data_IF_450015169181
#
_entry.id   IF_450015169181
#
_cell.length_a   1.000
_cell.length_b   1.000
_cell.length_c   1.000
_cell.angle_alpha   90.00
_cell.angle_beta   90.00
_cell.angle_gamma   90.00
#
_symmetry.space_group_name_H-M   'P 1'
#
loop_
_entity.id
_entity.type
_entity.pdbx_description
1 polymer ?
#
# COMPACT_ATOMS: atom_id res chain seq x y z
N UNK A 1 -13.06 -0.15 -19.16
CA UNK A 1 -12.41 0.70 -18.85
C UNK A 1 -12.70 1.85 -18.82
N UNK A 2 -13.78 2.67 -19.28
CA UNK A 2 -14.72 3.64 -18.89
C UNK A 2 -15.30 3.69 -18.01
N UNK A 3 -16.23 2.61 -17.12
CA UNK A 3 -16.38 2.29 -15.94
C UNK A 3 -15.28 2.58 -14.80
N UNK A 4 -14.66 1.60 -14.65
CA UNK A 4 -13.44 2.16 -14.18
C UNK A 4 -12.76 3.57 -13.73
N UNK A 5 -12.53 4.10 -14.99
CA UNK A 5 -11.94 5.51 -14.98
C UNK A 5 -13.20 6.29 -14.11
N UNK A 6 -14.46 6.44 -14.60
CA UNK A 6 -15.63 6.66 -13.54
C UNK A 6 -15.60 6.84 -12.43
N UNK A 7 -15.67 5.45 -12.21
CA UNK A 7 -15.35 4.80 -10.65
C UNK A 7 -14.20 5.64 -9.74
N UNK A 8 -13.09 5.97 -10.82
CA UNK A 8 -11.68 6.26 -10.59
C UNK A 8 -11.95 8.10 -9.79
N UNK A 9 -13.23 8.60 -10.61
CA UNK A 9 -13.28 10.09 -10.78
C UNK A 9 -14.50 10.30 -9.55
N UNK A 10 -14.74 9.56 -9.27
CA UNK A 10 -16.20 9.24 -8.14
C UNK A 10 -15.17 9.37 -6.40
N UNK A 11 -14.30 8.35 -6.38
CA UNK A 11 -13.09 8.30 -5.41
C UNK A 11 -12.54 9.08 -5.10
N UNK A 12 -11.81 9.90 -6.31
CA UNK A 12 -10.95 10.95 -6.22
C UNK A 12 -11.53 12.07 -4.86
N UNK A 13 -12.18 11.83 -4.91
CA UNK A 13 -13.13 13.60 -3.92
C UNK A 13 -12.70 12.77 -2.48
N UNK A 14 -12.53 11.41 -2.49
CA UNK A 14 -12.66 10.99 -1.15
C UNK A 14 -11.52 10.40 -0.63
N UNK A 15 -10.14 10.96 -1.37
CA UNK A 15 -8.56 10.28 -1.48
C UNK A 15 -7.91 10.61 0.04
N UNK A 16 -8.14 11.82 0.31
CA UNK A 16 -7.75 12.05 1.93
C UNK A 16 -8.49 11.51 3.19
N UNK A 17 -9.82 11.21 2.81
CA UNK A 17 -11.04 10.87 3.74
C UNK A 17 -10.23 9.36 3.37
N UNK A 18 -10.42 8.96 2.84
CA UNK A 18 -10.24 7.48 3.01
C UNK A 18 -9.15 6.76 3.40
N UNK A 19 -8.11 7.80 3.11
CA UNK A 19 -6.50 7.23 3.49
C UNK A 19 -6.26 7.88 4.78
N UNK A 20 -7.22 8.72 5.53
CA UNK A 20 -7.22 8.71 7.20
C UNK A 20 -7.67 7.85 7.76
N UNK A 21 -8.58 7.16 7.15
CA UNK A 21 -9.05 5.96 7.91
C UNK A 21 -7.88 4.46 7.50
N UNK A 22 -6.86 4.57 7.37
CA UNK A 22 -6.26 3.96 6.95
C UNK A 22 -5.12 3.42 7.84
N UNK A 23 -5.62 2.26 8.90
CA UNK A 23 -4.72 1.63 9.81
C UNK A 23 -3.05 1.90 9.70
N UNK A 24 -2.56 1.81 8.58
CA UNK A 24 -1.04 2.28 8.49
C UNK A 24 -0.56 3.97 8.49
N UNK A 25 -1.60 4.29 7.99
CA UNK A 25 -1.37 5.87 7.90
C UNK A 25 -1.42 6.21 9.53
N UNK A 26 -2.35 5.58 10.48
CA UNK A 26 -2.13 6.01 11.90
C UNK A 26 -1.27 5.47 12.56
N UNK A 27 -0.77 4.29 12.00
CA UNK A 27 0.56 3.22 12.85
C UNK A 27 1.88 4.70 12.37
N UNK A 28 1.73 5.25 11.21
CA UNK A 28 3.18 6.20 10.50
C UNK A 28 2.73 7.22 10.88
N UNK A 29 1.01 8.11 11.36
CA UNK A 29 1.36 9.00 12.33
C UNK A 29 1.74 9.16 13.84
N UNK A 30 1.71 7.75 13.91
CA UNK A 30 1.99 7.69 15.53
C UNK A 30 3.46 7.81 16.06
N UNK A 31 4.28 7.29 14.99
CA UNK A 31 5.83 7.32 14.86
C UNK A 31 6.61 8.73 14.17
N UNK A 32 5.79 9.38 13.72
CA UNK A 32 6.13 10.69 12.84
C UNK A 32 6.12 11.80 14.39
N UNK A 33 4.65 11.84 14.65
CA UNK A 33 4.26 12.88 15.86
C UNK A 33 5.63 12.54 16.66
N UNK A 34 5.67 11.40 17.18
CA UNK A 34 6.99 11.35 18.39
C UNK A 34 8.81 11.46 18.12
N UNK A 35 8.85 11.28 16.70
CA UNK A 35 10.35 11.32 16.29
C UNK A 35 10.27 12.09 15.08
N UNK A 36 9.15 12.61 14.69
CA UNK A 36 9.40 13.46 13.18
C UNK A 36 9.68 12.78 12.02
N UNK A 37 10.04 13.35 11.15
CA UNK A 37 10.70 12.55 9.49
C UNK A 37 12.14 11.70 9.80
N UNK A 38 12.82 11.86 10.74
CA UNK A 38 14.16 10.85 11.15
C UNK A 38 13.49 9.66 10.86
N UNK A 39 12.27 9.18 11.39
CA UNK A 39 11.39 7.82 11.60
C UNK A 39 11.10 7.58 10.21
N UNK A 40 11.95 8.13 8.98
CA UNK A 40 11.61 7.87 7.49
C UNK A 40 12.20 6.30 7.36
N UNK A 41 13.82 6.31 7.42
CA UNK A 41 14.23 4.88 7.76
C UNK A 41 13.81 3.98 8.38
N UNK A 42 13.28 4.24 9.09
CA UNK A 42 12.13 2.88 9.78
C UNK A 42 11.05 2.69 9.58
N UNK A 43 10.57 3.30 8.57
CA UNK A 43 8.86 3.00 7.99
C UNK A 43 9.87 2.46 6.79
N UNK A 44 10.49 2.92 5.94
CA UNK A 44 11.17 2.13 4.59
C UNK A 44 11.33 0.96 5.06
N UNK A 45 12.07 0.70 6.36
CA UNK A 45 13.03 -0.58 6.36
C UNK A 45 12.16 -1.34 6.86
N UNK A 46 10.33 -1.17 7.55
CA UNK A 46 9.47 -1.94 8.15
C UNK A 46 8.69 -2.40 6.69
N UNK A 47 8.34 -1.73 5.78
CA UNK A 47 7.55 -1.87 4.59
C UNK A 47 8.58 -2.54 3.77
N UNK A 48 10.09 -2.50 3.84
CA UNK A 48 10.46 -3.95 2.85
C UNK A 48 10.29 -5.34 3.98
N UNK A 49 9.92 -5.59 4.90
CA UNK A 49 9.60 -6.40 5.43
C UNK A 49 8.00 -7.29 5.64
N UNK A 50 7.18 -6.49 5.61
CA UNK A 50 5.92 -6.36 5.30
C UNK A 50 4.89 -7.05 4.10
N UNK A 51 6.02 -8.64 4.04
CA UNK A 51 5.25 -9.65 3.43
C UNK A 51 5.66 -11.47 4.10
N UNK A 52 4.64 -11.85 3.60
CA UNK A 52 4.09 -13.46 4.20
C UNK A 52 3.88 -13.16 5.88
N UNK A 53 3.29 -12.37 6.21
CA UNK A 53 2.59 -11.67 7.45
C UNK A 53 1.91 -13.02 8.26
N UNK A 54 1.85 -13.20 9.85
CA UNK A 54 1.03 -14.33 9.86
C UNK A 54 -0.73 -13.92 10.26
N UNK A 55 -0.44 -12.60 10.81
CA UNK A 55 -1.75 -11.52 10.92
C UNK A 55 -1.88 -10.81 9.37
N UNK A 56 -2.98 -9.97 9.85
CA UNK A 56 -2.94 -9.01 8.94
C UNK A 56 -2.05 -7.72 8.71
N UNK A 57 -1.80 -7.37 7.47
CA UNK A 57 -0.85 -6.24 7.54
C UNK A 57 -1.49 -4.86 8.63
N UNK A 58 -2.45 -4.51 8.39
CA UNK A 58 -2.77 -3.56 9.45
C UNK A 58 -2.69 -4.19 10.47
N UNK A 59 -2.70 -4.86 11.45
CA UNK A 59 -2.19 -5.58 12.91
C UNK A 59 -0.91 -5.21 13.02
N UNK A 60 -0.16 -5.86 11.88
CA UNK A 60 1.29 -5.57 11.84
C UNK A 60 1.52 -3.89 11.76
N UNK A 61 1.48 -3.47 10.92
CA UNK A 61 1.82 -1.87 11.25
C UNK A 61 1.22 -1.55 12.44
N UNK A 62 0.36 -1.31 13.05
CA UNK A 62 -0.24 -1.44 14.11
C UNK A 62 0.82 -1.68 15.49
N UNK A 63 1.41 -2.61 15.02
CA UNK A 63 2.37 -3.41 16.39
C UNK A 63 3.41 -2.12 16.02
N UNK A 64 3.88 -2.04 14.91
CA UNK A 64 5.38 -1.30 14.50
C UNK A 64 5.19 0.30 15.00
N UNK A 65 3.90 0.77 15.08
CA UNK A 65 4.05 1.88 15.17
C UNK A 65 3.63 1.88 16.93
N UNK A 66 2.95 0.99 17.48
CA UNK A 66 3.23 1.05 19.07
C UNK A 66 4.76 0.58 19.67
N UNK A 67 5.31 0.03 19.18
CA UNK A 67 6.77 -0.44 19.12
C UNK A 67 7.45 1.11 18.83
N UNK A 68 7.61 1.50 17.71
CA UNK A 68 8.13 2.90 17.81
C UNK A 68 7.75 4.24 18.20
N UNK A 69 6.52 4.25 19.43
CA UNK A 69 6.28 4.86 20.07
C UNK A 69 6.51 5.13 21.95
N UNK A 70 8.06 4.46 22.06
CA UNK A 70 8.47 4.49 22.84
C UNK A 70 9.85 3.92 23.18
N UNK A 71 10.44 3.72 21.49
CA UNK A 71 11.70 3.05 21.07
C UNK A 71 12.14 4.05 20.11
N UNK A 72 13.71 4.42 20.12
CA UNK A 72 14.28 5.30 19.03
C UNK A 72 14.01 4.67 17.47
N UNK A 73 14.40 5.83 16.40
CA UNK A 73 14.06 5.07 15.22
C UNK A 73 15.08 4.49 14.73
N UNK A 74 15.81 3.84 15.32
CA UNK A 74 16.81 3.04 14.38
C UNK A 74 16.94 1.97 13.84
N UNK A 75 18.07 1.61 12.76
CA UNK A 75 17.53 0.32 12.26
C UNK A 75 18.07 -0.58 13.38
N UNK A 76 18.32 -1.22 14.24
CA UNK A 76 18.85 -1.71 15.31
C UNK A 76 17.48 -2.08 15.85
N UNK A 77 16.97 -1.06 16.24
CA UNK A 77 15.58 -0.86 17.10
C UNK A 77 14.78 -1.29 16.12
N UNK A 78 14.72 -1.31 14.58
CA UNK A 78 13.92 -2.60 13.90
C UNK A 78 14.06 -3.39 13.52
N UNK A 79 15.33 -4.25 13.55
CA UNK A 79 15.29 -5.27 13.48
C UNK A 79 15.07 -5.97 15.30
N UNK A 80 15.28 -5.38 16.10
CA UNK A 80 14.75 -6.03 17.67
C UNK A 80 13.15 -6.55 17.43
N UNK A 81 12.56 -5.05 16.89
CA UNK A 81 11.05 -5.23 16.07
C UNK A 81 11.08 -6.44 15.49
N UNK A 82 11.52 -6.91 14.20
CA UNK A 82 11.72 -7.43 13.16
C UNK A 82 11.39 -9.28 14.42
N UNK A 83 12.38 -9.21 15.47
CA UNK A 83 12.67 -10.71 15.73
C UNK A 83 11.45 -10.81 16.50
N UNK A 84 11.03 -9.67 17.70
CA UNK A 84 10.23 -9.84 18.67
C UNK A 84 8.56 -9.95 18.21
N UNK A 85 8.43 -9.12 16.96
CA UNK A 85 7.29 -9.10 16.38
C UNK A 85 5.95 -10.69 16.33
N UNK A 86 4.80 -10.41 16.78
CA UNK A 86 4.08 -11.25 17.06
C UNK A 86 2.87 -11.91 15.22
N UNK A 87 3.44 -10.73 14.67
CA UNK A 87 2.59 -10.79 13.06
C UNK A 87 3.72 -11.03 12.49
N UNK A 88 4.61 -10.61 12.59
CA UNK A 88 5.80 -10.63 11.21
C UNK A 88 6.72 -11.92 11.71
N UNK A 89 6.38 -12.95 11.75
CA UNK A 89 6.99 -14.30 11.98
C UNK A 89 7.83 -15.32 11.26
N UNK A 90 7.17 -15.26 9.68
CA UNK A 90 7.92 -15.92 8.96
C UNK A 90 8.87 -15.41 8.32
N UNK A 91 10.47 -16.35 8.47
CA UNK A 91 11.53 -15.79 7.49
C UNK A 91 12.06 -14.77 8.28
N UNK A 92 11.90 -15.12 9.28
CA UNK A 92 12.67 -13.67 10.60
C UNK A 92 14.13 -13.25 9.99
N UNK A 93 14.73 -14.50 9.74
CA UNK A 93 16.10 -14.14 9.29
C UNK A 93 16.78 -13.23 8.04
N UNK A 94 15.93 -14.09 7.02
CA UNK A 94 15.65 -13.59 5.44
C UNK A 94 15.47 -12.15 5.51
N UNK A 95 14.31 -11.62 6.86
CA UNK A 95 13.52 -10.30 7.06
C UNK A 95 15.19 -9.21 7.24
N UNK A 96 15.68 -9.81 8.13
CA UNK A 96 16.48 -9.61 9.19
C UNK A 96 17.88 -9.22 8.44
N UNK A 97 18.43 -9.90 7.85
CA UNK A 97 19.70 -10.37 6.69
C UNK A 97 19.01 -8.99 5.21
N UNK A 98 17.62 -8.98 4.90
CA UNK A 98 17.11 -7.81 3.96
C UNK A 98 17.31 -6.62 4.43
N UNK A 99 17.31 -6.09 6.03
CA UNK A 99 17.12 -4.96 6.34
C UNK A 99 18.80 -4.36 6.81
N UNK A 100 19.50 -5.10 6.81
CA UNK A 100 20.91 -5.31 7.22
C UNK A 100 21.38 -5.00 6.18
N UNK A 101 20.88 -5.83 4.52
CA UNK A 101 21.65 -5.31 3.89
C UNK A 101 21.22 -3.45 2.74
N UNK A 102 20.52 -3.06 3.28
CA UNK A 102 20.16 -1.86 3.11
C UNK A 102 20.01 -0.67 4.39
N UNK A 103 21.11 -1.50 5.33
CA UNK A 103 20.89 -0.20 6.45
C UNK A 103 21.46 1.23 6.46
N UNK A 104 22.82 1.09 5.44
CA UNK A 104 23.66 2.07 5.55
C UNK A 104 22.38 3.14 4.67
N UNK A 105 22.01 2.83 3.76
CA UNK A 105 20.61 3.30 3.09
C UNK A 105 19.62 4.11 3.70
N UNK A 106 19.31 3.08 4.67
CA UNK A 106 17.88 3.86 5.58
C UNK A 106 18.10 4.77 6.29
N UNK A 107 19.65 4.45 6.95
CA UNK A 107 20.71 5.79 7.80
C UNK A 107 20.70 6.58 6.83
N UNK A 108 20.78 6.70 5.95
CA UNK A 108 21.12 7.87 4.94
C UNK A 108 19.57 8.54 5.18
N UNK A 109 18.26 7.92 4.76
CA UNK A 109 16.82 8.43 4.43
C UNK A 109 16.60 8.77 6.14
N UNK A 110 17.10 8.37 6.76
CA UNK A 110 16.94 8.85 8.30
C UNK A 110 17.48 10.68 8.81
N UNK A 111 18.88 10.57 8.22
CA UNK A 111 19.37 11.27 8.39
C UNK A 111 18.94 12.56 7.31
N UNK A 112 18.34 12.68 6.69
CA UNK A 112 18.22 13.63 5.33
C UNK A 112 16.76 13.09 4.95
N UNK A 113 16.04 12.95 5.71
CA UNK A 113 14.80 12.50 5.02
C UNK A 113 13.94 13.70 3.45
N UNK A 114 14.28 15.15 3.80
CA UNK A 114 13.37 15.80 2.47
C UNK A 114 14.43 15.39 1.14
N UNK A 115 15.69 15.17 1.41
CA UNK A 115 15.90 14.53 0.12
C UNK A 115 15.40 13.57 -0.61
N UNK A 116 14.56 13.25 0.27
CA UNK A 116 13.99 11.52 -0.51
C UNK A 116 12.27 11.61 -0.98
N UNK A 117 12.24 13.60 -0.51
CA UNK A 117 10.79 13.88 -0.96
C UNK A 117 10.15 13.25 -2.62
N UNK A 118 10.86 13.52 -3.52
CA UNK A 118 10.73 13.02 -4.40
C UNK A 118 10.68 11.35 -4.06
N UNK A 119 9.62 10.40 -4.88
CA UNK A 119 8.93 9.29 -4.24
C UNK A 119 9.46 8.09 -5.36
N UNK A 120 9.89 8.89 -6.46
CA UNK A 120 10.40 7.94 -7.71
C UNK A 120 11.51 7.84 -7.74
N UNK A 121 12.43 8.94 -6.94
CA UNK A 121 14.32 9.02 -6.72
C UNK A 121 14.60 8.08 -5.15
N UNK A 122 13.91 8.11 -4.65
CA UNK A 122 13.47 7.21 -3.61
C UNK A 122 13.37 5.67 -4.05
N UNK A 123 12.79 5.34 -4.52
CA UNK A 123 12.03 4.14 -5.31
C UNK A 123 13.33 3.16 -6.09
N UNK A 124 13.45 4.30 -6.81
CA UNK A 124 14.70 4.27 -8.32
C UNK A 124 16.43 3.54 -7.07
N UNK A 125 16.74 4.56 -6.26
CA UNK A 125 17.49 4.51 -5.21
C UNK A 125 17.23 2.97 -4.67
N UNK A 126 16.53 2.43 -4.03
CA UNK A 126 16.30 1.57 -2.67
C UNK A 126 15.89 0.16 -3.96
N UNK A 127 15.10 0.07 -5.24
CA UNK A 127 15.66 -0.83 -5.87
C UNK A 127 17.05 -1.07 -6.19
N UNK A 128 17.75 0.39 -6.71
CA UNK A 128 19.17 -0.11 -6.36
C UNK A 128 20.11 -0.58 -5.94
N UNK A 129 19.66 -0.38 -4.52
CA UNK A 129 20.51 -0.84 -3.46
C UNK A 129 20.02 -2.50 -3.25
N UNK A 130 19.07 -3.05 -3.93
CA UNK A 130 18.32 -4.22 -3.65
C UNK A 130 18.80 -5.26 -4.68
N UNK A 131 19.19 -4.58 -5.71
CA UNK A 131 19.57 -5.16 -7.06
C UNK A 131 18.06 -5.76 -7.07
N UNK A 132 16.95 -4.82 -6.94
CA UNK A 132 15.79 -5.25 -7.48
C UNK A 132 14.92 -4.65 -8.74
N UNK A 133 14.15 -4.94 -9.26
CA UNK A 133 13.73 -4.00 -9.92
C UNK A 133 13.03 -3.15 -9.38
N UNK A 134 12.67 -1.44 -9.86
CA UNK A 134 11.70 -0.85 -9.30
C UNK A 134 10.60 -0.65 -9.01
N UNK A 135 9.90 -1.76 -10.03
CA UNK A 135 8.10 -1.65 -10.10
C UNK A 135 7.57 -3.08 -9.14
N UNK A 136 9.19 -3.87 -8.26
CA UNK A 136 8.55 -5.08 -7.29
C UNK A 136 7.71 -4.46 -6.35
N UNK A 137 6.53 -5.32 -6.04
CA UNK A 137 5.76 -4.88 -4.82
C UNK A 137 6.28 -4.32 -3.47
N UNK A 138 7.46 -5.02 -3.12
CA UNK A 138 8.04 -4.43 -1.42
C UNK A 138 8.92 -3.39 -1.81
N UNK A 139 9.58 -3.11 -3.21
CA UNK A 139 9.97 -1.58 -3.52
C UNK A 139 8.54 -0.84 -3.11
N UNK A 140 7.94 -0.97 -4.17
CA UNK A 140 6.55 0.39 -4.39
C UNK A 140 5.66 0.57 -2.93
N UNK A 141 5.61 -0.86 -2.46
CA UNK A 141 4.89 -0.48 -1.09
C UNK A 141 6.00 0.63 -0.21
N UNK A 142 7.28 -0.09 -0.10
CA UNK A 142 7.97 0.79 0.98
C UNK A 142 8.14 2.15 0.27
N UNK A 143 8.06 2.70 -0.59
CA UNK A 143 7.68 4.43 -1.55
C UNK A 143 6.17 4.90 -0.91
N UNK A 144 5.17 4.06 -1.00
CA UNK A 144 4.03 4.37 -0.75
C UNK A 144 3.79 5.05 0.87
N UNK A 145 4.54 4.02 1.72
CA UNK A 145 4.69 4.03 3.24
C UNK A 145 5.51 5.45 3.37
N UNK A 146 6.52 5.57 2.67
CA UNK A 146 7.44 6.47 2.69
C UNK A 146 6.93 8.09 2.37
N UNK A 147 5.05 8.08 1.59
CA UNK A 147 4.36 8.92 1.21
C UNK A 147 3.71 9.28 2.52
N UNK A 148 3.05 8.02 3.33
CA UNK A 148 2.12 8.31 4.36
C UNK A 148 3.07 8.84 4.83
N UNK A 149 4.38 8.87 5.54
CA UNK A 149 5.54 9.55 6.31
C UNK A 149 5.30 10.90 6.29
N UNK A 150 5.68 11.62 5.08
CA UNK A 150 5.38 12.61 4.56
C UNK A 150 4.42 13.52 4.78
N UNK A 151 2.98 12.96 4.43
CA UNK A 151 1.89 12.88 4.49
C UNK A 151 1.33 13.20 5.92
N UNK A 152 1.82 12.31 7.14
CA UNK A 152 1.79 12.39 8.19
C UNK A 152 2.76 13.49 9.20
N UNK A 153 3.64 13.73 8.34
CA UNK A 153 4.84 15.38 9.26
C UNK A 153 3.96 16.74 7.94
N UNK A 154 3.60 16.84 7.58
CA UNK A 154 2.67 18.00 6.62
C UNK A 154 3.71 18.18 5.22
N UNK A 155 4.06 16.96 5.06
CA UNK A 155 4.78 17.70 4.07
C UNK A 155 4.92 17.09 2.37
N UNK A 156 4.61 17.55 1.48
CA UNK A 156 3.68 17.10 0.17
C UNK A 156 5.46 16.36 -0.50
N UNK A 157 4.92 15.14 -0.90
CA UNK A 157 5.77 14.10 -1.75
C UNK A 157 5.20 14.43 -3.16
N UNK A 158 6.90 14.43 -3.94
CA UNK A 158 6.62 14.25 -5.49
C UNK A 158 6.67 13.44 -5.88
N UNK A 159 6.06 13.24 -7.38
CA UNK A 159 6.38 11.93 -7.63
C UNK A 159 6.00 11.38 -7.95
N UNK A 160 5.26 9.94 -8.20
CA UNK A 160 4.23 9.18 -8.44
C UNK A 160 4.79 7.50 -8.43
N UNK A 161 4.02 6.69 -7.64
CA UNK A 161 4.22 5.20 -7.61
C UNK A 161 3.36 4.62 -8.02
N UNK A 162 4.03 3.43 -8.60
CA UNK A 162 2.86 2.02 -9.12
C UNK A 162 2.05 2.01 -8.12
N UNK A 163 0.79 1.29 -8.67
CA UNK A 163 0.41 0.66 -7.42
C UNK A 163 0.94 -0.77 -7.39
N UNK A 164 0.79 -0.99 -6.20
CA UNK A 164 1.19 -2.81 -5.64
C UNK A 164 0.37 -3.82 -5.74
N UNK A 165 0.35 -3.84 -6.90
CA UNK A 165 -0.54 -5.23 -7.10
C UNK A 165 -0.85 -6.22 -5.85
N UNK A 166 -1.21 -6.60 -5.39
CA UNK A 166 -1.43 -7.71 -4.64
C UNK A 166 -3.10 -8.76 -4.69
N UNK A 167 -2.98 -9.38 -3.91
CA UNK A 167 -3.95 -10.16 -3.81
C UNK A 167 -5.78 -9.20 -3.75
N UNK A 168 -5.42 -8.44 -3.07
CA UNK A 168 -6.56 -7.35 -3.11
C UNK A 168 -7.00 -6.58 -4.38
N UNK A 169 -5.71 -5.72 -4.44
CA UNK A 169 -5.85 -5.43 -6.11
C UNK A 169 -6.00 -6.18 -7.32
N UNK A 170 -5.45 -7.29 -7.13
CA UNK A 170 -5.44 -8.27 -7.95
C UNK A 170 -7.18 -9.23 -8.32
N UNK A 171 -7.64 -8.70 -6.78
CA UNK A 171 -9.28 -9.08 -7.19
C UNK A 171 -10.10 -7.73 -7.94
N UNK A 172 -9.83 -7.00 -7.40
CA UNK A 172 -10.73 -5.79 -7.96
C UNK A 172 -10.39 -5.76 -9.70
N UNK A 173 -9.43 -5.26 -9.92
CA UNK A 173 -8.85 -5.71 -11.41
C UNK A 173 -9.19 -6.99 -11.83
N UNK A 174 -9.33 -7.79 -11.52
CA UNK A 174 -10.60 -9.06 -12.29
C UNK A 174 -11.73 -8.83 -12.30
N UNK A 175 -12.40 -8.71 -11.08
CA UNK A 175 -14.03 -8.45 -10.66
C UNK A 175 -14.44 -6.93 -11.73
N UNK A 176 -13.48 -5.87 -11.92
CA UNK A 176 -13.61 -5.11 -13.04
C UNK A 176 -13.64 -5.32 -14.43
N UNK A 177 -12.93 -6.12 -15.08
CA UNK A 177 -12.79 -6.78 -16.40
C UNK A 177 -11.91 -5.42 -16.65
N UNK A 178 -10.80 -5.09 -16.00
CA UNK A 178 -9.77 -4.14 -16.17
C UNK A 178 -8.52 -4.97 -17.04
N UNK A 179 -8.50 -6.21 -16.59
CA UNK A 179 -7.61 -6.50 -17.38
C UNK A 179 -7.78 -8.45 -16.66
N UNK A 180 -8.04 -9.10 -18.19
CA UNK A 180 -8.62 -10.71 -18.02
C UNK A 180 -7.71 -11.46 -17.71
N UNK A 181 -8.14 -12.50 -17.12
CA UNK A 181 -7.51 -13.86 -16.38
C UNK A 181 -7.66 -13.89 -14.98
N UNK A 182 -6.80 -14.72 -14.10
CA UNK A 182 -7.32 -15.18 -12.62
C UNK A 182 -6.73 -13.92 -11.93
N UNK A 183 -7.45 -14.33 -10.20
CA UNK A 183 -6.62 -13.46 -9.40
C UNK A 183 -5.04 -13.70 -9.53
N UNK A 184 -4.74 -15.07 -9.27
CA UNK A 184 -2.99 -15.42 -9.44
C UNK A 184 -2.85 -15.23 -10.57
N UNK A 185 -2.78 -15.24 -11.89
CA UNK A 185 -2.64 -14.52 -13.10
C UNK A 185 -2.15 -13.82 -13.35
N UNK A 186 -2.87 -12.47 -12.91
CA UNK A 186 -2.93 -10.97 -12.56
C UNK A 186 -1.62 -10.50 -11.88
N UNK A 187 -1.34 -11.27 -10.47
CA UNK A 187 -0.37 -10.89 -9.52
C UNK A 187 0.95 -11.84 -10.06
N UNK A 188 1.08 -12.45 -11.23
CA UNK A 188 2.04 -13.42 -11.35
C UNK A 188 1.81 -12.65 -13.25
N UNK A 189 2.07 -13.62 -14.04
CA UNK A 189 1.79 -13.27 -15.42
C UNK A 189 1.75 -12.48 -16.03
N UNK A 190 0.73 -11.31 -15.31
CA UNK A 190 0.12 -9.95 -16.55
C UNK A 190 0.21 -8.86 -14.99
N UNK A 191 0.72 -9.02 -14.00
CA UNK A 191 1.66 -8.02 -13.26
C UNK A 191 1.62 -6.50 -14.24
N UNK A 192 2.63 -6.51 -14.91
CA UNK A 192 2.80 -5.33 -15.17
C UNK A 192 1.91 -4.79 -16.19
N UNK A 193 0.79 -5.67 -16.99
CA UNK A 193 -0.36 -5.30 -17.63
C UNK A 193 -1.07 -4.37 -16.75
N UNK A 194 -1.48 -5.68 -15.18
CA UNK A 194 -2.25 -4.70 -14.59
C UNK A 194 -1.48 -3.20 -13.94
N UNK A 195 -0.30 -3.06 -13.60
CA UNK A 195 0.06 -1.97 -13.31
C UNK A 195 -0.18 -0.63 -14.53
N UNK A 196 0.36 -1.10 -15.53
CA UNK A 196 0.44 -0.05 -17.15
C UNK A 196 -1.48 0.48 -16.80
N UNK A 197 -2.37 -0.33 -16.87
CA UNK A 197 -3.92 -0.35 -17.41
C UNK A 197 -4.20 0.60 -15.99
N UNK A 198 -4.15 0.30 -14.50
CA UNK A 198 -4.16 1.25 -13.66
C UNK A 198 -3.96 2.54 -13.80
N UNK A 199 -2.73 2.69 -14.06
CA UNK A 199 -1.75 3.46 -14.31
C UNK A 199 -2.46 4.64 -15.63
N UNK A 200 -2.77 3.99 -16.51
CA UNK A 200 -3.77 4.87 -17.43
C UNK A 200 -5.20 4.84 -16.91
N UNK A 201 -5.76 4.26 -16.04
CA UNK A 201 -7.06 4.65 -15.81
C UNK A 201 -7.04 5.84 -14.50
N UNK A 202 -6.06 5.43 -13.43
CA UNK A 202 -6.06 7.12 -12.60
C UNK A 202 -5.66 8.17 -13.70
N UNK A 203 -4.81 8.34 -14.81
CA UNK A 203 -4.31 9.27 -15.78
C UNK A 203 -5.37 9.86 -16.14
N UNK A 204 -6.18 8.91 -16.94
CA UNK A 204 -7.68 9.69 -17.48
C UNK A 204 -8.60 10.41 -16.48
N UNK A 205 -8.43 9.57 -15.38
CA UNK A 205 -9.38 10.08 -14.00
C UNK A 205 -8.62 11.61 -13.41
N UNK A 206 -7.79 11.68 -13.33
CA UNK A 206 -6.87 12.38 -12.83
C UNK A 206 -6.33 12.66 -12.03
N UNK A 207 -6.14 11.29 -11.38
CA UNK A 207 -5.98 10.77 -10.26
C UNK A 207 -4.09 10.21 -10.06
N UNK A 208 -3.47 10.74 -9.01
CA UNK A 208 -1.94 9.76 -8.67
C UNK A 208 -2.05 8.74 -8.41
N UNK A 209 -1.45 7.49 -9.11
CA UNK A 209 -1.09 6.12 -9.02
C UNK A 209 -1.16 5.80 -7.45
N UNK A 210 -0.20 6.55 -6.78
CA UNK A 210 -0.38 6.28 -5.56
C UNK A 210 -1.33 6.76 -4.89
N UNK A 211 -2.05 7.35 -4.93
CA UNK A 211 -3.62 7.39 -4.24
C UNK A 211 -4.57 6.35 -4.73
N UNK A 212 -4.40 5.17 -5.42
CA UNK A 212 -5.33 3.83 -6.21
C UNK A 212 -5.15 2.77 -4.61
N UNK A 213 -3.87 2.73 -4.23
CA UNK A 213 -4.08 1.65 -3.38
C UNK A 213 -4.64 1.81 -2.60
N UNK A 214 -5.18 3.12 -2.05
CA UNK A 214 -5.72 3.32 -0.71
C UNK A 214 -7.53 3.07 -1.06
N UNK A 215 -7.79 3.85 -2.44
CA UNK A 215 -8.69 3.36 -2.64
C UNK A 215 -9.91 2.77 -2.87
N UNK A 216 -8.92 1.09 -3.57
CA UNK A 216 -8.63 0.25 -4.13
C UNK A 216 -8.69 -0.83 -2.72
N UNK A 217 -7.69 -0.88 -2.16
CA UNK A 217 -7.20 -1.60 -1.12
C UNK A 217 -8.13 -1.79 0.15
N UNK A 218 -8.35 -0.97 0.61
CA UNK A 218 -9.49 -0.78 1.89
C UNK A 218 -10.60 -0.85 1.41
N UNK A 219 -11.19 -0.83 0.70
CA UNK A 219 -12.53 -1.57 0.02
C UNK A 219 -12.84 -3.07 -0.02
N UNK A 220 -11.43 -3.52 -0.93
CA UNK A 220 -11.14 -4.75 -1.08
C UNK A 220 -11.66 -5.50 -0.13
N UNK A 221 -11.17 -5.00 1.68
CA UNK A 221 -11.21 -6.52 1.95
C UNK A 221 -12.25 -7.29 2.32
N UNK A 222 -12.27 -8.42 2.21
CA UNK A 222 -13.10 -9.60 2.35
C UNK A 222 -13.44 -10.12 0.73
N UNK A 223 -13.05 -8.95 -0.35
CA UNK A 223 -14.14 -9.24 -1.20
C UNK A 223 -14.02 -10.45 -2.01
N UNK A 224 -12.78 -11.01 -2.13
CA UNK A 224 -13.06 -12.35 -3.29
C UNK A 224 -13.49 -13.68 -2.43
N UNK A 225 -13.89 -13.42 -1.09
CA UNK A 225 -14.83 -14.26 -0.65
C UNK A 225 -16.12 -14.45 -0.70
N UNK A 226 -16.46 -12.45 -0.99
CA UNK A 226 -17.90 -12.62 -1.22
C UNK A 226 -18.33 -12.54 -2.46
N UNK A 227 -17.15 -12.54 -3.67
CA UNK A 227 -17.15 -12.88 -4.97
C UNK A 227 -17.44 -14.30 -5.41
N UNK A 228 -16.87 -15.20 -4.62
CA UNK A 228 -16.82 -16.71 -4.49
C UNK A 228 -18.31 -17.33 -4.10
N UNK A 229 -19.15 -16.19 -3.44
CA UNK A 229 -20.84 -16.04 -3.13
C UNK A 229 -21.96 -15.69 -4.33
N UNK A 230 -20.97 -14.77 -5.22
CA UNK A 230 -21.44 -14.20 -6.09
C UNK A 230 -21.11 -12.80 -6.39
N UNK A 231 -21.70 -12.11 -7.91
CA UNK A 231 -21.05 -11.23 -8.01
C UNK A 231 -21.92 -9.31 -7.05
N UNK A 232 -23.14 -9.94 -6.49
CA UNK A 232 -24.38 -9.12 -5.42
C UNK A 232 -23.69 -9.26 -4.47
N UNK A 233 -22.98 -10.06 -4.03
CA UNK A 233 -23.16 -9.94 -2.76
C UNK A 233 -21.22 -9.30 -2.45
N UNK A 234 -20.49 -9.43 -3.81
CA UNK A 234 -19.08 -8.75 -3.76
C UNK A 234 -19.32 -7.19 -4.25
N UNK A 235 -20.73 -7.04 -4.49
CA UNK A 235 -21.04 -5.62 -4.38
C UNK A 235 -21.47 -4.68 -3.61
N UNK A 236 -22.30 -5.65 -2.25
CA UNK A 236 -23.03 -4.96 -1.58
C UNK A 236 -21.60 -4.57 -0.37
N UNK A 237 -20.96 -6.26 -0.16
CA UNK A 237 -19.40 -5.75 0.55
C UNK A 237 -18.44 -4.50 -0.05
N UNK A 238 -18.23 -4.48 -1.01
CA UNK A 238 -17.46 -3.93 -1.39
C UNK A 238 -17.79 -2.17 -1.31
N UNK A 239 -19.45 -1.99 -1.54
CA UNK A 239 -20.21 -0.40 -1.12
C UNK A 239 -20.10 -0.75 0.27
N UNK A 240 -20.24 -1.54 1.13
CA UNK A 240 -20.94 -1.42 2.51
C UNK A 240 -19.46 -1.06 3.32
N UNK A 241 -18.21 -1.58 2.93
CA UNK A 241 -16.98 -0.90 2.95
C UNK A 241 -16.77 0.49 2.87
N UNK A 242 -17.09 1.14 1.50
CA UNK A 242 -16.69 2.25 0.88
C UNK A 242 -17.55 3.27 2.02
N UNK A 243 -19.06 2.46 2.34
CA UNK A 243 -20.07 3.52 3.15
C UNK A 243 -18.88 3.75 4.41
N UNK A 244 -18.80 2.43 5.14
CA UNK A 244 -17.51 2.88 6.26
C UNK A 244 -16.46 3.51 6.67
N UNK A 245 -15.90 3.98 4.92
CA UNK A 245 -15.00 4.89 4.28
C UNK A 245 -15.50 6.06 4.07
N UNK A 246 -16.85 6.04 4.69
CA UNK A 246 -17.50 7.50 4.30
C UNK A 246 -17.90 8.12 2.70
N UNK A 247 -17.86 7.17 1.79
CA UNK A 247 -17.99 7.56 0.09
C UNK A 247 -19.67 7.33 0.21
N UNK A 248 -20.50 8.80 -0.15
CA UNK A 248 -21.65 8.52 -0.38
C UNK A 248 -22.32 7.94 -1.67
N UNK A 249 -21.26 7.91 -3.11
CA UNK A 249 -21.61 7.28 -3.86
C UNK A 249 -21.25 5.70 -4.33
N UNK A 250 -21.00 5.35 -2.86
CA UNK A 250 -20.42 3.62 -2.68
C UNK A 250 -21.12 2.41 -3.23
N UNK A 251 -22.61 2.58 -3.70
CA UNK A 251 -23.32 1.90 -4.70
C UNK A 251 -22.93 1.99 -6.09
N UNK A 252 -22.94 3.03 -6.48
CA UNK A 252 -22.13 3.52 -7.73
C UNK A 252 -20.92 2.91 -8.18
N UNK A 253 -20.19 3.57 -7.27
CA UNK A 253 -18.64 3.11 -7.35
C UNK A 253 -18.55 1.49 -7.52
N UNK A 254 -19.29 0.80 -6.39
CA UNK A 254 -19.30 -0.63 -6.43
C UNK A 254 -19.66 -1.59 -8.01
N UNK A 255 -20.67 -0.55 -8.21
CA UNK A 255 -21.34 -1.07 -9.28
C UNK A 255 -20.41 -1.04 -10.94
N UNK A 256 -19.84 0.18 -10.81
CA UNK A 256 -18.96 0.23 -12.01
C UNK A 256 -17.22 -0.57 -11.88
N UNK A 257 -17.00 -1.14 -10.70
CA UNK A 257 -15.92 -1.64 -10.28
C UNK A 257 -15.67 -3.29 -10.12
N UNK A 258 -17.22 -3.62 -9.55
CA UNK A 258 -17.18 -5.01 -9.69
C UNK A 258 -18.44 -5.66 -10.80
N UNK A 259 -17.77 -6.20 -11.89
CA UNK A 259 -18.96 -6.58 -12.62
C UNK A 259 -18.93 -8.37 -12.78
N UNK A 260 -17.70 -8.72 -12.62
CA UNK A 260 -17.62 -10.31 -12.91
C UNK A 260 -17.30 -11.16 -11.28
N UNK A 261 -17.59 -11.81 -11.55
CA UNK A 261 -17.16 -12.89 -9.93
C UNK A 261 -15.60 -13.12 -10.71
N UNK A 262 -15.16 -13.31 -9.50
CA UNK A 262 -13.93 -13.23 -9.61
C UNK A 262 -13.52 -14.31 -7.78
N UNK A 263 -13.26 -15.60 -8.43
CA UNK A 263 -13.05 -16.55 -7.18
C UNK A 263 -11.66 -17.58 -7.91
#
# INVERSE_FOLDING_TARGET
MEDVVKALSILKKYVDQIESKDPQLKAIKKVVQRHGLASLGVVVGNALVSYRLKGTGEEYWTEFGEFFSSHEPTVENLIKFIKKSRYNVALKEQKVRRVERVKEFLERVSANPLRYKDLDALRQELARVLGAKGTEKTVVFASKMAYYAFKAAGVEAEGDVPVPVDSRVATVTCASGLVEGTVEEIMGAKRDEAVRTWARAAREAGMKTLNLDAVIWLPARGLRRALCRGVEAGRELFASNLKGLGVEEAEEVSALLIKKACC
#
